data_IF_846031451710
#
_entry.id   IF_846031451710
#
_cell.length_a   1.000
_cell.length_b   1.000
_cell.length_c   1.000
_cell.angle_alpha   90.00
_cell.angle_beta   90.00
_cell.angle_gamma   90.00
#
_symmetry.space_group_name_H-M   'P 1'
#
loop_
_entity.id
_entity.type
_entity.pdbx_description
1 polymer ?
#
# COMPACT_ATOMS: atom_id res chain seq x y z
N UNK A 1 -6.71 -28.54 -0.97
CA UNK A 1 -5.94 -28.09 -0.04
C UNK A 1 -5.37 -26.81 -0.30
N UNK A 2 -5.59 -25.91 -1.09
CA UNK A 2 -4.80 -24.85 -1.69
C UNK A 2 -6.29 -23.61 -1.03
N UNK A 3 -7.10 -23.90 -0.55
CA UNK A 3 -8.13 -22.96 -0.21
C UNK A 3 -7.66 -22.51 1.29
N UNK A 4 -6.86 -23.13 1.77
CA UNK A 4 -6.66 -22.67 3.68
C UNK A 4 -5.27 -21.49 3.31
N UNK A 5 -4.64 -21.25 2.61
CA UNK A 5 -3.26 -20.55 2.23
C UNK A 5 -3.69 -18.95 2.31
N UNK A 6 -4.62 -18.66 1.26
CA UNK A 6 -5.20 -17.38 1.30
C UNK A 6 -6.11 -17.04 2.35
N UNK A 7 -7.13 -17.69 2.64
CA UNK A 7 -7.94 -17.03 3.96
C UNK A 7 -7.58 -17.03 5.12
N UNK A 8 -6.08 -17.60 5.27
CA UNK A 8 -5.43 -17.65 6.27
C UNK A 8 -4.56 -16.36 6.75
N UNK A 9 -4.35 -15.85 4.90
CA UNK A 9 -3.52 -14.70 4.89
C UNK A 9 -3.87 -13.35 5.17
N UNK A 10 -5.06 -13.24 4.75
CA UNK A 10 -6.10 -12.41 4.97
C UNK A 10 -6.69 -12.05 6.38
N UNK A 11 -6.50 -12.90 7.11
CA UNK A 11 -6.81 -13.34 8.76
C UNK A 11 -5.30 -12.78 9.64
N UNK A 12 -4.86 -12.90 9.19
CA UNK A 12 -3.30 -12.07 9.76
C UNK A 12 -2.96 -10.50 9.48
N UNK A 13 -3.38 -10.58 8.30
CA UNK A 13 -3.42 -8.70 7.76
C UNK A 13 -4.47 -8.52 8.75
N UNK A 14 -5.70 -9.02 8.88
CA UNK A 14 -6.51 -8.16 9.86
C UNK A 14 -6.00 -8.02 10.99
N UNK A 15 -5.49 -9.33 11.43
CA UNK A 15 -5.33 -8.91 12.80
C UNK A 15 -4.14 -8.24 13.15
N UNK A 16 -2.80 -8.03 12.16
CA UNK A 16 -2.02 -7.13 12.24
C UNK A 16 -2.35 -5.76 12.48
N UNK A 17 -3.27 -5.53 11.12
CA UNK A 17 -3.93 -4.11 11.10
C UNK A 17 -4.68 -3.56 12.79
N UNK A 18 -5.52 -4.89 13.06
CA UNK A 18 -6.31 -4.60 14.47
C UNK A 18 -5.11 -4.03 15.23
N UNK A 19 -4.26 -4.88 15.76
CA UNK A 19 -3.16 -4.21 16.53
C UNK A 19 -2.40 -2.94 16.11
N UNK A 20 -2.15 -3.12 14.60
CA UNK A 20 -1.65 -1.30 14.62
C UNK A 20 -2.27 -0.55 15.03
N UNK A 21 -4.03 -0.49 14.50
CA UNK A 21 -4.87 0.39 15.10
C UNK A 21 -4.86 1.15 16.46
N UNK A 22 -5.02 -0.51 17.68
CA UNK A 22 -4.97 -0.20 18.99
C UNK A 22 -3.54 0.35 19.21
N UNK A 23 -2.23 0.38 18.96
CA UNK A 23 -1.30 0.95 19.92
C UNK A 23 -0.86 2.00 18.80
N UNK A 24 -1.75 3.04 17.93
CA UNK A 24 -1.55 3.99 17.22
C UNK A 24 -2.31 5.15 17.91
N UNK A 25 -1.20 5.97 17.99
CA UNK A 25 -1.56 7.36 19.06
C UNK A 25 -2.28 8.72 17.61
N UNK A 26 -2.25 8.11 16.56
CA UNK A 26 -2.20 9.58 15.24
C UNK A 26 -1.71 10.93 15.56
N UNK A 27 -0.66 10.50 15.98
CA UNK A 27 0.36 11.28 16.24
C UNK A 27 0.77 12.31 14.85
N UNK A 28 0.85 11.62 13.96
CA UNK A 28 1.63 12.01 12.76
C UNK A 28 2.62 12.22 12.77
N UNK A 29 3.66 11.62 13.31
CA UNK A 29 5.28 12.00 13.44
C UNK A 29 5.72 10.99 12.17
N UNK A 30 4.96 10.01 11.75
CA UNK A 30 5.08 9.43 10.23
C UNK A 30 4.87 9.47 9.36
N UNK A 31 4.16 10.39 8.89
CA UNK A 31 3.83 11.77 7.91
C UNK A 31 4.51 12.32 7.98
N UNK A 32 4.86 13.01 9.01
CA UNK A 32 6.07 14.38 9.06
C UNK A 32 7.32 13.47 8.37
N UNK A 33 7.61 12.59 8.93
CA UNK A 33 9.04 12.28 8.78
C UNK A 33 8.69 11.33 6.75
N UNK A 34 8.11 11.26 5.98
CA UNK A 34 7.60 10.73 5.03
C UNK A 34 7.99 11.63 3.99
N UNK A 35 9.39 11.45 2.86
CA UNK A 35 9.62 11.95 2.03
C UNK A 35 8.94 12.62 0.76
N UNK A 36 7.86 11.80 1.00
CA UNK A 36 6.95 11.40 -0.27
C UNK A 36 5.53 12.78 -0.22
N UNK A 37 6.04 13.28 0.85
CA UNK A 37 4.73 14.37 1.39
C UNK A 37 4.91 15.50 0.44
N UNK A 38 5.92 16.09 0.53
CA UNK A 38 5.80 16.85 -0.41
C UNK A 38 6.09 16.93 -2.07
N UNK A 39 6.47 16.17 -2.70
CA UNK A 39 6.16 15.95 -4.09
C UNK A 39 4.82 15.33 -4.27
N UNK A 40 4.07 14.88 -3.04
CA UNK A 40 2.71 14.41 -3.85
C UNK A 40 1.48 15.47 -3.37
N UNK A 41 2.00 16.33 -3.34
CA UNK A 41 1.47 17.90 -2.75
C UNK A 41 0.44 17.83 -1.43
N UNK A 42 1.20 16.96 -0.45
CA UNK A 42 0.27 17.10 0.78
C UNK A 42 1.01 18.44 1.57
N UNK A 43 2.26 18.79 1.76
CA UNK A 43 2.51 19.81 2.31
C UNK A 43 1.93 20.59 2.88
N UNK A 44 0.40 20.67 3.04
CA UNK A 44 -0.26 21.73 3.76
C UNK A 44 -1.64 20.77 4.52
N UNK A 45 -1.17 18.92 3.82
CA UNK A 45 -2.29 18.36 4.71
C UNK A 45 -2.11 18.43 6.43
N UNK A 46 -2.63 18.23 7.35
CA UNK A 46 -2.41 18.28 8.58
C UNK A 46 -2.36 16.17 9.12
N UNK A 47 -1.00 16.53 9.62
CA UNK A 47 -0.63 15.24 9.64
C UNK A 47 -0.66 14.39 10.71
N UNK A 48 -2.32 14.50 11.74
CA UNK A 48 -2.45 13.96 12.74
C UNK A 48 -3.78 13.57 11.52
N UNK A 49 -4.52 14.43 11.15
CA UNK A 49 -5.77 13.59 10.37
C UNK A 49 -5.82 12.90 9.26
N UNK A 50 -4.42 13.03 8.73
CA UNK A 50 -3.88 12.20 7.54
C UNK A 50 -3.57 10.66 8.23
N UNK A 51 -2.17 10.63 9.61
CA UNK A 51 -2.16 9.39 10.24
C UNK A 51 -3.52 8.56 10.72
N UNK A 52 -4.24 9.64 11.37
CA UNK A 52 -5.43 8.98 11.50
C UNK A 52 -6.69 8.35 10.47
N UNK A 53 -6.43 9.37 8.97
CA UNK A 53 -6.91 8.70 8.29
C UNK A 53 -7.18 7.67 7.69
N UNK A 54 -5.53 7.06 7.36
CA UNK A 54 -4.80 5.51 7.43
C UNK A 54 -5.70 4.93 8.35
N UNK A 55 -5.50 4.96 9.56
CA UNK A 55 -5.96 3.82 11.08
C UNK A 55 -7.30 3.63 10.24
N UNK A 56 -8.39 4.55 9.62
CA UNK A 56 -9.68 4.69 9.32
C UNK A 56 -9.98 3.86 8.59
N UNK A 57 -8.87 4.22 7.50
CA UNK A 57 -8.67 3.09 5.92
C UNK A 57 -8.41 1.17 6.24
N UNK A 58 -8.27 1.20 7.41
CA UNK A 58 -7.28 -0.09 7.98
C UNK A 58 -8.65 -0.41 8.45
N UNK A 59 -9.79 -0.28 10.01
CA UNK A 59 -10.60 -0.09 10.42
C UNK A 59 -11.83 -0.28 9.53
N UNK A 60 -12.04 0.80 9.07
CA UNK A 60 -13.31 1.21 8.59
C UNK A 60 -13.67 1.46 6.74
N UNK A 61 -12.36 0.90 6.14
CA UNK A 61 -11.97 1.03 5.04
C UNK A 61 -12.30 2.51 4.37
N UNK A 62 -12.27 3.48 4.92
CA UNK A 62 -12.36 4.65 4.24
C UNK A 62 -11.48 5.79 4.97
N UNK A 63 -10.88 6.29 4.75
CA UNK A 63 -9.87 7.39 5.12
C UNK A 63 -9.94 9.06 4.68
N UNK A 64 -9.63 10.08 4.83
CA UNK A 64 -9.32 11.28 4.07
C UNK A 64 -8.89 11.52 2.97
N UNK A 65 -8.88 12.04 2.07
CA UNK A 65 -8.41 12.21 0.53
C UNK A 65 -7.13 12.67 1.10
N UNK A 66 -6.36 13.26 1.30
CA UNK A 66 -5.13 13.27 1.93
C UNK A 66 -4.14 11.67 2.64
N UNK A 67 -5.43 10.98 3.20
CA UNK A 67 -4.72 9.75 3.34
C UNK A 67 -4.20 8.74 2.53
N UNK A 68 -5.58 9.09 1.95
CA UNK A 68 -5.90 8.44 0.43
C UNK A 68 -4.75 8.33 -0.37
N UNK A 69 -4.41 9.78 -0.41
CA UNK A 69 -3.17 10.03 -1.54
C UNK A 69 -1.93 9.53 -0.63
N UNK A 70 -1.31 9.91 0.24
CA UNK A 70 -0.60 9.19 1.09
C UNK A 70 0.13 7.36 0.79
N UNK A 71 -1.19 7.27 1.17
CA UNK A 71 -1.15 5.72 1.07
C UNK A 71 -0.40 5.08 -0.66
N UNK A 72 -1.63 6.03 -1.49
CA UNK A 72 -0.90 6.14 -2.84
C UNK A 72 0.30 6.04 -3.29
N UNK A 73 0.95 6.85 -2.59
CA UNK A 73 2.11 7.27 -3.09
C UNK A 73 3.28 6.67 -2.31
N UNK A 74 3.41 5.70 -1.74
CA UNK A 74 3.92 5.63 -0.50
C UNK A 74 5.55 4.57 -1.45
N UNK A 75 6.48 5.20 -1.04
CA UNK A 75 7.42 4.60 -2.19
C UNK A 75 8.06 3.13 -1.48
N UNK A 76 8.10 2.94 -0.14
CA UNK A 76 8.07 1.66 0.72
C UNK A 76 9.93 2.28 1.37
N UNK A 77 10.30 3.49 1.74
CA UNK A 77 11.49 3.95 2.23
C UNK A 77 12.01 3.72 3.11
N UNK A 78 10.53 3.65 4.52
CA UNK A 78 10.76 3.27 5.36
C UNK A 78 11.11 4.02 6.50
N UNK A 79 11.24 5.68 5.97
CA UNK A 79 11.90 6.52 6.97
C UNK A 79 10.54 7.38 8.19
N UNK A 80 9.24 6.24 8.00
CA UNK A 80 8.82 6.41 8.88
C UNK A 80 8.60 5.81 10.04
N UNK A 81 9.39 4.66 10.02
CA UNK A 81 9.13 3.67 10.65
C UNK A 81 10.42 4.19 12.72
N UNK A 82 11.43 4.78 12.35
CA UNK A 82 11.71 5.30 12.93
C UNK A 82 11.21 6.23 13.93
N UNK A 83 10.53 7.38 13.19
CA UNK A 83 9.79 8.17 13.51
C UNK A 83 8.26 8.09 14.18
N UNK A 84 8.41 6.99 14.56
CA UNK A 84 6.81 6.28 15.07
C UNK A 84 7.17 6.27 16.81
N UNK A 85 6.83 6.63 17.61
CA UNK A 85 6.99 6.54 19.35
C UNK A 85 6.74 5.52 19.75
N UNK A 86 5.94 4.55 18.88
CA UNK A 86 4.88 3.52 19.50
C UNK A 86 5.62 2.14 19.00
N UNK A 87 7.09 2.50 18.50
CA UNK A 87 7.41 1.50 17.64
C UNK A 87 6.64 0.35 16.34
N UNK A 88 5.76 1.08 15.79
CA UNK A 88 5.19 0.69 14.69
C UNK A 88 5.50 0.56 13.48
N UNK A 89 5.19 -0.24 12.66
CA UNK A 89 6.43 -0.64 11.47
C UNK A 89 4.97 -0.08 10.62
N UNK A 90 5.20 1.46 10.44
CA UNK A 90 4.37 2.53 9.46
C UNK A 90 4.49 2.42 8.39
N UNK A 91 5.32 1.74 7.52
CA UNK A 91 5.31 1.83 6.53
C UNK A 91 4.48 0.14 6.02
N UNK A 92 4.45 -0.92 6.49
CA UNK A 92 3.74 -1.93 6.44
C UNK A 92 2.14 -1.33 6.88
N UNK A 93 1.80 -0.41 8.11
CA UNK A 93 0.71 0.60 7.89
C UNK A 93 0.14 1.04 7.02
N UNK A 94 1.11 1.58 6.47
CA UNK A 94 0.25 2.49 5.29
C UNK A 94 0.08 2.05 3.74
N UNK A 95 1.57 0.85 3.45
CA UNK A 95 1.12 -0.27 2.23
C UNK A 95 -0.48 -1.19 2.68
N UNK A 96 -0.80 -1.27 3.97
CA UNK A 96 -1.74 -2.21 4.21
C UNK A 96 -3.11 -1.70 4.00
N UNK A 97 -2.73 -0.05 4.33
CA UNK A 97 -4.56 0.65 4.28
C UNK A 97 -4.31 1.02 2.87
N UNK A 98 -3.32 1.05 1.62
CA UNK A 98 -3.34 0.81 0.33
C UNK A 98 -3.86 -0.42 -0.14
N UNK A 99 -3.77 -1.35 0.17
CA UNK A 99 -4.24 -3.01 0.32
C UNK A 99 -6.05 -2.60 0.21
N UNK A 100 -6.30 -2.30 1.01
CA UNK A 100 -7.92 -2.19 1.72
C UNK A 100 -8.27 -1.28 0.68
N UNK A 101 -7.91 -0.38 0.60
CA UNK A 101 -8.47 1.04 -0.72
C UNK A 101 -8.08 0.34 -1.90
N UNK A 102 -7.28 -0.31 -2.46
CA UNK A 102 -7.71 -0.91 -3.45
C UNK A 102 -8.57 -2.17 -3.60
N UNK A 103 -8.50 -3.10 -2.75
CA UNK A 103 -9.91 -3.91 -3.11
C UNK A 103 -10.89 -3.69 -3.17
N UNK A 104 -11.42 -2.26 -2.08
CA UNK A 104 -12.53 -1.82 -2.32
C UNK A 104 -12.91 -1.11 -3.81
N UNK A 105 -12.22 0.00 -4.09
CA UNK A 105 -11.93 0.27 -5.47
C UNK A 105 -12.03 -0.94 -6.87
N UNK A 106 -12.22 -2.11 -6.50
CA UNK A 106 -12.34 -3.67 -7.42
C UNK A 106 -10.90 -3.72 -8.09
N UNK A 107 -9.94 -2.96 -7.72
CA UNK A 107 -8.93 -3.13 -8.27
C UNK A 107 -8.33 -4.77 -8.11
N UNK A 108 -7.57 -4.95 -9.41
CA UNK A 108 -7.42 -6.02 -9.35
C UNK A 108 -6.07 -6.77 -8.96
N UNK A 109 -6.14 -8.11 -7.95
CA UNK A 109 -4.81 -7.94 -6.53
C UNK A 109 -3.66 -7.81 -8.09
N UNK A 110 -2.02 -7.09 -7.55
CA UNK A 110 -1.12 -7.22 -7.91
C UNK A 110 -0.60 -8.41 -8.91
N UNK A 111 -0.91 -9.79 -8.03
CA UNK A 111 -0.36 -11.28 -9.00
C UNK A 111 -1.63 -11.19 -10.06
N UNK A 112 -2.39 -10.50 -10.74
CA UNK A 112 -3.04 -10.49 -11.62
C UNK A 112 -2.80 -9.72 -12.92
N UNK A 113 -2.35 -7.94 -12.67
CA UNK A 113 -1.36 -7.31 -12.95
C UNK A 113 -0.36 -8.00 -13.58
N UNK A 114 0.78 -8.51 -12.70
CA UNK A 114 1.88 -9.34 -13.35
C UNK A 114 2.05 -10.33 -13.87
N UNK A 115 0.72 -11.40 -13.76
CA UNK A 115 0.36 -11.91 -15.09
C UNK A 115 0.17 -11.49 -16.41
N UNK A 116 -0.85 -10.46 -16.41
CA UNK A 116 -0.84 -9.50 -18.30
C UNK A 116 0.09 -8.95 -18.47
N UNK A 117 1.29 -8.70 -17.20
CA UNK A 117 2.97 -7.98 -18.07
C UNK A 117 3.33 -9.01 -18.27
N UNK A 118 3.38 -10.16 -17.55
CA UNK A 118 4.58 -11.27 -18.24
C UNK A 118 3.64 -11.85 -19.57
N UNK A 119 2.30 -11.73 -19.59
CA UNK A 119 1.92 -12.41 -21.04
C UNK A 119 2.31 -10.83 -22.29
N UNK A 120 2.22 -9.74 -21.89
CA UNK A 120 2.37 -9.00 -23.16
C UNK A 120 3.84 -9.05 -23.18
N UNK A 121 5.13 -9.40 -22.14
CA UNK A 121 6.47 -9.31 -22.26
C UNK A 121 6.67 -10.40 -23.42
N UNK A 122 6.07 -11.61 -22.69
CA UNK A 122 6.31 -12.82 -23.52
C UNK A 122 5.75 -12.95 -24.81
N UNK A 123 4.89 -12.28 -25.67
CA UNK A 123 3.93 -11.76 -26.42
C UNK A 123 5.22 -11.12 -27.43
N UNK A 124 5.71 -9.99 -26.90
CA UNK A 124 6.66 -8.91 -27.56
C UNK A 124 8.42 -9.50 -27.21
N UNK A 125 8.34 -10.72 -26.78
CA UNK A 125 9.64 -11.43 -27.24
C UNK A 125 9.64 -12.43 -28.25
N UNK A 126 8.55 -12.87 -28.47
CA UNK A 126 8.05 -13.72 -29.63
C UNK A 126 7.90 -13.45 -30.82
N UNK A 127 7.72 -11.83 -31.07
CA UNK A 127 7.29 -11.46 -32.14
C UNK A 127 9.12 -10.80 -32.58
N UNK A 128 9.64 -10.33 -31.62
CA UNK A 128 10.92 -9.76 -31.96
C UNK A 128 12.39 -11.47 -32.66
N UNK A 129 11.75 -12.27 -31.71
CA UNK A 129 12.22 -13.77 -32.12
C UNK A 129 12.10 -13.60 -33.53
N UNK A 130 11.05 -13.31 -34.12
CA UNK A 130 10.23 -14.23 -35.61
C UNK A 130 11.10 -13.10 -36.63
N UNK A 131 11.08 -12.01 -36.08
CA UNK A 131 11.60 -10.61 -37.34
C UNK A 131 12.94 -11.04 -37.11
N UNK A 132 13.77 -11.71 -36.33
CA UNK A 132 15.22 -11.73 -36.26
C UNK A 132 15.76 -13.05 -37.35
N UNK A 133 14.82 -14.47 -37.09
CA UNK A 133 14.90 -15.32 -37.86
C UNK A 133 14.23 -14.96 -39.35
N UNK A 134 13.60 -14.27 -39.39
CA UNK A 134 13.32 -14.09 -41.00
C UNK A 134 14.41 -13.44 -41.87
N UNK A 135 15.35 -12.65 -41.53
CA UNK A 135 16.31 -12.39 -42.14
C UNK A 135 17.33 -13.00 -42.63
#
# INVERSE_FOLDING_TARGET
>A
MADGGAAGYIEDFRARGGAIAEACTRCGACFRACPMVAPAGLGEADSEQTAGGIIDMITDGAGTAAAVRWASVCSGSGNCIPACPEGIDTRFMVQLARGFARAQAGEKPLNTRWRQGFQTMSRGVRILSRLKNSA
#
